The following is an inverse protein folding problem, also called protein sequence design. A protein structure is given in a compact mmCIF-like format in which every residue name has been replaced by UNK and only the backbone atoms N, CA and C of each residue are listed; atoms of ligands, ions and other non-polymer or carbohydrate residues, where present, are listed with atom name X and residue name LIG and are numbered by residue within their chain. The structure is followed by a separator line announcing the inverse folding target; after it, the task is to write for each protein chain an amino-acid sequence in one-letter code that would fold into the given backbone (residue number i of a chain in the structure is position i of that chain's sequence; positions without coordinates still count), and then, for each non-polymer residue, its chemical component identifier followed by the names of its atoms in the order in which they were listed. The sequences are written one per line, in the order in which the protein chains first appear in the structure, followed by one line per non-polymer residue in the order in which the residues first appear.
data_IF_327491415367
#
_entry.id   IF_327491415367
#
_cell.length_a   1.000
_cell.length_b   1.000
_cell.length_c   1.000
_cell.angle_alpha   90.00
_cell.angle_beta   90.00
_cell.angle_gamma   90.00
#
_symmetry.space_group_name_H-M   'P 1'
#
loop_
_entity.id
_entity.type
_entity.pdbx_description
1 polymer ?
#
# COMPACT_ATOMS: atom_id res chain seq x y z
N UNK A 1 -7.60 19.34 6.76
CA UNK A 1 -8.36 19.14 5.46
C UNK A 1 -7.99 17.62 5.24
N UNK A 2 -9.11 16.68 6.08
CA UNK A 2 -8.44 15.13 6.16
C UNK A 2 -9.70 14.29 4.86
N UNK A 3 -8.50 14.00 4.03
CA UNK A 3 -9.14 13.23 2.89
C UNK A 3 -9.11 11.74 3.84
N UNK A 4 -10.24 11.01 3.52
CA UNK A 4 -10.39 9.96 4.33
C UNK A 4 -9.70 8.94 3.12
N UNK A 5 -8.84 7.88 3.71
CA UNK A 5 -8.30 7.23 3.07
C UNK A 5 -8.70 6.12 1.86
N UNK A 6 -10.16 6.00 1.97
CA UNK A 6 -11.01 5.15 0.84
C UNK A 6 -11.27 6.27 -0.12
N UNK A 7 -10.95 7.90 -0.32
CA UNK A 7 -11.33 8.48 -1.09
C UNK A 7 -10.17 8.74 -1.88
N UNK A 8 -9.08 8.38 -1.90
CA UNK A 8 -7.88 8.04 -2.29
C UNK A 8 -8.06 7.24 -3.59
N UNK A 9 -8.27 7.89 -5.02
CA UNK A 9 -7.87 6.98 -6.50
C UNK A 9 -7.07 5.40 -6.28
N UNK A 10 -7.56 4.78 -6.55
CA UNK A 10 -6.52 3.06 -6.54
C UNK A 10 -6.72 2.31 -7.69
N UNK A 11 -5.58 2.32 -7.95
CA UNK A 11 -4.78 2.12 -9.32
C UNK A 11 -5.33 0.64 -9.39
N UNK A 12 -4.80 -0.04 -8.31
CA UNK A 12 -4.60 -1.49 -8.11
C UNK A 12 -4.64 -2.18 -6.78
N UNK A 13 -5.91 -3.32 -6.27
CA UNK A 13 -6.00 -4.08 -5.23
C UNK A 13 -5.56 -4.82 -4.79
N UNK A 14 -4.38 -5.44 -4.38
CA UNK A 14 -4.23 -6.57 -3.99
C UNK A 14 -4.96 -7.07 -2.32
N UNK A 15 -5.41 -8.84 -2.58
CA UNK A 15 -5.73 -9.74 -1.79
C UNK A 15 -4.57 -10.63 -1.06
N UNK A 16 -4.58 -10.08 0.05
CA UNK A 16 -3.35 -11.10 0.84
C UNK A 16 -4.08 -11.48 1.83
N UNK A 17 -3.97 -13.37 1.87
CA UNK A 17 -4.87 -14.04 2.37
C UNK A 17 -4.04 -14.53 3.67
N UNK A 18 -2.65 -14.66 3.58
CA UNK A 18 -1.94 -15.21 4.66
C UNK A 18 -0.54 -14.29 4.26
N UNK A 19 0.55 -15.01 5.26
CA UNK A 19 1.59 -14.54 4.72
C UNK A 19 2.73 -14.87 3.94
N UNK A 20 2.09 -15.62 2.95
CA UNK A 20 3.13 -16.41 2.15
C UNK A 20 2.38 -15.71 0.67
N UNK A 21 1.46 -15.10 0.87
CA UNK A 21 1.15 -14.15 -0.45
C UNK A 21 2.02 -12.71 -0.67
N UNK A 22 2.55 -12.37 0.44
CA UNK A 22 3.68 -10.97 0.52
C UNK A 22 3.94 -10.94 -0.30
N UNK A 23 5.30 -11.95 -0.59
CA UNK A 23 6.23 -11.98 -1.24
C UNK A 23 5.90 -12.54 -3.16
N UNK A 24 4.61 -12.60 -3.52
CA UNK A 24 4.29 -12.52 -4.83
C UNK A 24 3.36 -10.84 -4.59
N UNK A 25 2.89 -10.35 -3.77
CA UNK A 25 2.30 -8.85 -4.00
C UNK A 25 3.34 -8.13 -4.17
N UNK A 26 4.68 -8.09 -3.63
CA UNK A 26 5.52 -7.09 -3.72
C UNK A 26 6.14 -7.14 -4.74
N UNK A 27 6.47 -8.53 -5.60
CA UNK A 27 7.11 -8.54 -6.53
C UNK A 27 6.32 -7.70 -7.51
N UNK A 28 4.51 -8.49 -7.51
CA UNK A 28 4.00 -7.24 -8.65
C UNK A 28 4.06 -6.04 -8.38
N UNK A 29 4.01 -5.50 -7.21
CA UNK A 29 3.78 -4.08 -6.61
C UNK A 29 5.61 -3.46 -7.41
N UNK A 30 6.75 -4.18 -7.27
CA UNK A 30 7.82 -3.15 -7.67
C UNK A 30 8.12 -3.46 -9.60
N UNK A 31 7.14 -3.87 -9.68
CA UNK A 31 6.68 -4.20 -11.39
C UNK A 31 6.15 -3.37 -12.09
N UNK A 32 5.34 -2.02 -11.23
CA UNK A 32 4.54 -1.27 -11.46
C UNK A 32 5.65 0.25 -11.64
N UNK A 33 5.34 0.94 -11.86
CA UNK A 33 5.86 2.61 -12.18
C UNK A 33 5.42 2.61 -11.15
N UNK A 34 5.66 2.96 -9.69
CA UNK A 34 5.11 3.75 -8.65
C UNK A 34 4.44 4.72 -8.44
N UNK A 35 5.49 6.11 -9.31
CA UNK A 35 5.82 7.26 -9.48
C UNK A 35 3.83 7.35 -10.28
N UNK A 36 4.02 6.46 -11.21
CA UNK A 36 2.84 6.30 -12.53
C UNK A 36 1.41 6.30 -11.61
N UNK A 37 1.83 5.47 -10.48
CA UNK A 37 0.11 4.55 -9.62
C UNK A 37 -0.36 5.62 -9.10
N UNK A 38 -1.60 5.60 -9.46
CA UNK A 38 -2.90 6.31 -8.40
C UNK A 38 -2.30 6.20 -6.80
N UNK A 39 -2.91 5.06 -6.50
CA UNK A 39 -2.65 4.41 -5.35
C UNK A 39 -2.30 2.89 -5.47
N UNK A 40 -1.79 2.06 -4.45
CA UNK A 40 -2.16 0.65 -4.35
C UNK A 40 -2.79 0.13 -2.70
N UNK A 41 -4.05 -0.32 -3.32
CA UNK A 41 -4.60 -0.91 -1.92
C UNK A 41 -4.01 -2.05 -1.51
N UNK A 42 -3.94 -2.92 -0.53
CA UNK A 42 -3.45 -4.03 0.44
C UNK A 42 -5.04 -4.03 0.66
N UNK A 43 -5.77 -5.52 1.04
CA UNK A 43 -6.71 -5.95 1.37
C UNK A 43 -5.77 -7.52 2.23
N UNK A 44 -6.03 -7.15 3.94
CA UNK A 44 -5.27 -7.71 4.85
C UNK A 44 -6.83 -8.76 5.47
N UNK A 45 -6.23 -9.49 6.08
CA UNK A 45 -7.18 -10.56 7.08
C UNK A 45 -7.14 -9.74 8.40
N UNK A 46 -8.93 -9.53 9.22
CA UNK A 46 -9.10 -8.50 9.96
C UNK A 46 -8.31 -9.29 11.30
N UNK A 47 -7.61 -10.49 11.91
CA UNK A 47 -6.53 -10.68 12.26
C UNK A 47 -5.47 -9.81 12.35
N UNK A 48 -5.41 -9.60 13.49
CA UNK A 48 -4.42 -8.37 14.27
C UNK A 48 -3.27 -8.61 14.36
N UNK A 49 -2.96 -9.44 14.81
CA UNK A 49 -1.49 -9.81 14.64
C UNK A 49 -0.69 -10.03 13.30
N UNK A 50 -1.44 -11.06 12.37
CA UNK A 50 -1.07 -11.26 11.01
C UNK A 50 -0.81 -10.00 10.17
N UNK A 51 -2.09 -9.13 10.42
CA UNK A 51 -2.47 -7.81 9.10
C UNK A 51 -1.61 -6.75 10.03
N UNK A 52 -0.97 -6.28 10.96
CA UNK A 52 0.12 -5.96 11.34
C UNK A 52 1.45 -6.03 10.48
N UNK A 53 1.85 -8.08 10.68
CA UNK A 53 3.26 -8.02 10.26
C UNK A 53 2.93 -8.25 8.68
N UNK A 54 2.01 -8.31 7.65
CA UNK A 54 2.14 -8.15 6.71
C UNK A 54 2.06 -6.73 6.07
N UNK A 55 1.30 -5.60 7.09
CA UNK A 55 1.16 -4.06 6.77
C UNK A 55 2.57 -3.58 7.10
N UNK A 56 3.52 -3.89 8.12
CA UNK A 56 4.93 -3.94 8.07
C UNK A 56 6.04 -4.45 7.03
N UNK A 57 5.62 -5.73 6.49
CA UNK A 57 5.96 -6.06 5.52
C UNK A 57 6.44 -5.61 4.25
N UNK A 58 5.41 -5.14 4.10
CA UNK A 58 4.69 -4.86 2.88
C UNK A 58 5.41 -3.16 2.90
N UNK A 59 5.14 -2.16 3.72
CA UNK A 59 6.30 -0.98 3.15
C UNK A 59 7.36 -0.76 3.74
N UNK A 60 7.88 -1.99 4.14
CA UNK A 60 9.24 -1.71 4.41
C UNK A 60 10.29 -2.39 2.70
N UNK A 61 9.32 -3.65 2.65
CA UNK A 61 10.24 -4.32 1.71
C UNK A 61 9.73 -3.30 0.04
N UNK A 62 8.96 -2.79 0.01
CA UNK A 62 8.48 -2.25 -0.85
C UNK A 62 9.08 -0.94 -0.98
N UNK A 63 9.34 -0.20 0.08
CA UNK A 63 10.32 0.81 0.56
C UNK A 63 11.90 0.78 0.18
N UNK A 64 12.10 -0.85 0.64
CA UNK A 64 13.50 -1.13 0.09
C UNK A 64 13.72 -1.49 -1.20
N UNK A 65 12.83 -2.30 -1.68
CA UNK A 65 12.69 -2.37 -3.00
C UNK A 65 12.76 -1.51 -4.31
N UNK A 66 11.71 -0.07 -4.48
CA UNK A 66 12.12 1.29 -4.91
C UNK A 66 13.18 1.48 -4.61
N UNK A 67 13.87 1.70 -3.29
CA UNK A 67 15.29 2.35 -3.32
C UNK A 67 15.98 2.16 -3.98
N UNK A 68 16.32 0.44 -4.11
CA UNK A 68 16.55 -0.30 -4.79
C UNK A 68 16.84 0.38 -6.67
N UNK A 69 15.53 0.35 -7.19
CA UNK A 69 15.19 0.54 -8.65
C UNK A 69 15.31 2.29 -8.52
N UNK A 70 16.11 3.33 -7.53
CA UNK A 70 16.33 4.52 -7.35
C UNK A 70 15.39 5.47 -7.38
N UNK A 71 14.16 5.10 -7.27
CA UNK A 71 12.83 5.76 -6.44
C UNK A 71 13.25 6.70 -5.34
N UNK A 72 13.25 7.70 -5.49
CA UNK A 72 13.90 8.67 -5.06
C UNK A 72 12.86 9.43 -3.84
N UNK A 73 11.21 9.52 -4.35
CA UNK A 73 9.74 9.84 -4.00
C UNK A 73 9.83 9.27 -2.74
N UNK A 74 8.92 10.01 -1.63
CA UNK A 74 8.18 9.46 -0.44
C UNK A 74 7.54 8.51 -0.46
N UNK A 75 7.15 7.47 -0.07
CA UNK A 75 5.89 6.46 0.09
C UNK A 75 4.95 6.80 1.66
N UNK A 76 3.85 7.59 0.94
CA UNK A 76 2.64 7.84 2.04
C UNK A 76 1.78 6.32 2.46
N UNK A 77 1.47 6.02 3.59
CA UNK A 77 0.48 5.01 3.59
C UNK A 77 -0.56 5.43 4.60
N UNK A 78 -1.58 4.77 4.56
CA UNK A 78 -2.77 4.99 5.77
C UNK A 78 -3.59 3.46 5.79
N UNK A 79 -3.77 3.17 6.95
CA UNK A 79 -4.31 2.27 7.27
C UNK A 79 -5.65 2.47 8.00
N UNK A 80 -7.06 1.75 7.47
CA UNK A 80 -8.27 1.46 8.19
C UNK A 80 -8.75 0.72 7.95
N UNK A 81 -10.24 0.27 8.59
CA UNK A 81 -10.91 -0.74 8.75
C UNK A 81 -11.72 -0.54 7.41
N UNK A 82 -11.60 -1.71 6.55
CA UNK A 82 -12.02 -1.65 4.97
C UNK A 82 -13.34 -2.36 5.08
N UNK A 83 -13.88 -3.10 5.37
CA UNK A 83 -14.87 -4.38 5.48
C UNK A 83 -15.13 -5.51 7.06
N UNK A 84 -16.01 -6.10 7.46
CA UNK A 84 -15.92 -7.00 8.14
C UNK A 84 -14.60 -7.58 8.73
N UNK A 85 -14.43 -7.71 7.27
CA UNK A 85 -13.38 -9.35 6.97
C UNK A 85 -11.56 -8.77 6.79
N UNK A 86 -11.80 -7.72 6.57
CA UNK A 86 -10.59 -7.03 5.96
C UNK A 86 -9.69 -5.48 6.54
N UNK A 87 -8.96 -5.40 7.04
CA UNK A 87 -8.07 -4.11 7.20
C UNK A 87 -7.01 -3.82 5.70
N UNK A 88 -7.36 -2.31 5.84
CA UNK A 88 -6.60 -1.91 4.66
C UNK A 88 -5.72 -1.11 4.76
N UNK A 89 -4.63 -1.26 3.79
CA UNK A 89 -3.49 -0.36 3.53
C UNK A 89 -3.56 0.20 2.16
N UNK A 90 -3.59 1.63 2.42
CA UNK A 90 -3.37 2.51 1.29
C UNK A 90 -2.05 2.68 0.91
N UNK A 91 -1.15 2.61 -0.16
CA UNK A 91 0.40 3.08 -0.80
C UNK A 91 0.20 3.94 -1.16
N UNK A 92 0.73 5.11 -1.46
CA UNK A 92 0.45 6.72 -2.26
C UNK A 92 1.86 7.04 -2.86
N UNK A 93 2.17 7.72 -3.52
CA UNK A 93 3.43 8.46 -3.62
C UNK A 93 3.51 10.04 -2.41
N UNK A 94 4.28 10.42 -2.05
CA UNK A 94 3.89 11.98 -1.58
C UNK A 94 3.69 12.82 -2.56
N UNK A 95 4.23 12.90 -3.52
CA UNK A 95 3.70 14.04 -4.95
C UNK A 95 2.59 13.64 -5.39
N UNK A 96 2.04 12.76 -5.28
CA UNK A 96 0.38 12.65 -5.73
C UNK A 96 -0.26 12.42 -4.93
N UNK A 97 -0.41 12.31 -3.82
CA UNK A 97 -1.02 12.30 -2.35
C UNK A 97 -0.73 14.28 -2.26
N UNK A 98 -0.20 15.08 -1.92
CA UNK A 98 -0.02 16.49 -2.29
C UNK A 98 -0.99 17.13 -3.15
N UNK A 99 -0.82 16.48 -4.56
CA UNK A 99 -2.01 17.11 -5.72
C UNK A 99 -3.00 16.80 -5.36
N UNK A 100 -3.45 15.57 -4.97
CA UNK A 100 -4.99 15.42 -4.08
C UNK A 100 -5.71 16.34 -2.97
N UNK A 101 -4.67 16.93 -2.14
CA UNK A 101 -4.57 17.87 -0.98
C UNK A 101 -4.14 19.48 -1.60
N UNK A 102 -4.53 19.70 -2.70
CA UNK A 102 -4.01 21.04 -3.58
C UNK A 102 -5.54 21.45 -4.08
#
# INVERSE_FOLDING_TARGET
MDIHPSQIPVSKIFNVNDYSDVTRVLKEMLALDFAKESALKVLMPKEQKLAKRIGYTIVNELNKGLRMQNYTGNIRYFVYHHDPEHYAIILVSGEKLAKLNV
#
